data_IF_106626236756
#
_entry.id   IF_106626236756
#
_cell.length_a   1.000
_cell.length_b   1.000
_cell.length_c   1.000
_cell.angle_alpha   90.00
_cell.angle_beta   90.00
_cell.angle_gamma   90.00
#
_symmetry.space_group_name_H-M   'P 1'
#
loop_
_entity.id
_entity.type
_entity.pdbx_description
1 polymer ?
#
# COMPACT_ATOMS: atom_id res chain seq x y z
N UNK A 1 -0.21 21.08 -1.83
CA UNK A 1 0.01 19.87 -1.81
C UNK A 1 -0.90 19.25 -1.01
N UNK A 2 -1.05 19.04 0.74
CA UNK A 2 -1.61 18.62 1.39
C UNK A 2 -3.32 18.20 0.92
N UNK A 3 -3.75 18.79 0.05
CA UNK A 3 -5.68 18.50 -0.82
C UNK A 3 -5.53 17.74 -1.57
N UNK A 4 -3.98 17.17 -2.19
CA UNK A 4 -4.00 16.33 -3.15
C UNK A 4 -3.87 15.01 -2.39
N UNK A 5 -3.15 14.90 -1.23
CA UNK A 5 -3.00 13.78 -0.40
C UNK A 5 -4.54 13.49 0.29
N UNK A 6 -5.54 14.13 1.12
CA UNK A 6 -6.52 14.21 1.51
C UNK A 6 -7.73 13.74 0.06
N UNK A 7 -7.50 14.17 -1.17
CA UNK A 7 -8.18 13.59 -2.16
C UNK A 7 -7.96 11.97 -2.28
N UNK A 8 -6.54 11.49 -2.27
CA UNK A 8 -6.07 10.20 -2.79
C UNK A 8 -6.79 9.80 -1.22
N UNK A 9 -6.37 9.74 0.15
CA UNK A 9 -6.61 9.37 0.53
C UNK A 9 -8.68 8.80 0.45
N UNK A 10 -9.34 9.94 0.09
CA UNK A 10 -10.49 9.60 -0.13
C UNK A 10 -11.02 8.83 -1.15
N UNK A 11 -10.09 9.13 -2.02
CA UNK A 11 -10.71 7.69 -3.37
C UNK A 11 -10.08 6.76 -3.04
N UNK A 12 -9.25 6.29 -2.33
CA UNK A 12 -8.39 5.34 -1.88
C UNK A 12 -9.93 4.22 -0.79
N UNK A 13 -10.15 5.03 0.20
CA UNK A 13 -10.86 4.48 1.19
C UNK A 13 -12.06 4.20 0.16
N UNK A 14 -12.55 5.33 -0.38
CA UNK A 14 -13.83 4.53 -1.02
C UNK A 14 -13.72 3.60 -2.57
N UNK A 15 -12.25 3.48 -3.16
CA UNK A 15 -11.97 2.36 -3.78
C UNK A 15 -12.15 1.11 -3.22
N UNK A 16 -11.48 1.06 -1.85
CA UNK A 16 -11.06 0.00 -0.80
C UNK A 16 -12.76 -0.69 -0.20
N UNK A 17 -13.10 0.19 0.24
CA UNK A 17 -14.66 0.10 0.63
C UNK A 17 -15.51 -0.51 -0.51
N UNK A 18 -15.92 -0.24 -1.26
CA UNK A 18 -16.30 -0.85 -2.79
C UNK A 18 -15.73 -2.12 -3.16
N UNK A 19 -14.70 -2.54 -3.13
CA UNK A 19 -14.07 -3.66 -3.92
C UNK A 19 -14.43 -4.62 -2.81
N UNK A 20 -14.48 -4.30 -1.39
CA UNK A 20 -14.60 -5.25 0.12
C UNK A 20 -16.14 -6.04 -0.58
N UNK A 21 -17.37 -4.64 -0.73
CA UNK A 21 -18.12 -5.24 -1.09
C UNK A 21 -18.69 -5.89 -2.19
N UNK A 22 -17.63 -5.51 -3.11
CA UNK A 22 -18.16 -6.23 -4.47
C UNK A 22 -17.66 -7.89 -4.97
N UNK A 23 -16.39 -7.97 -3.71
CA UNK A 23 -15.86 -9.34 -3.51
C UNK A 23 -16.75 -10.00 -2.57
N UNK A 24 -17.90 -9.51 -2.12
CA UNK A 24 -18.58 -10.46 -0.94
C UNK A 24 -18.16 -10.86 0.23
N UNK A 25 -16.83 -10.53 0.61
CA UNK A 25 -15.99 -10.82 1.38
C UNK A 25 -14.84 -10.43 1.10
N UNK A 26 -13.57 -10.17 2.33
CA UNK A 26 -12.29 -9.44 2.02
C UNK A 26 -11.67 -10.30 1.04
N UNK A 27 -10.89 -9.28 0.24
CA UNK A 27 -10.06 -10.20 -0.91
C UNK A 27 -8.37 -10.55 -0.37
N UNK A 28 -8.30 -11.55 -1.27
CA UNK A 28 -7.06 -12.06 -0.41
C UNK A 28 -5.67 -11.28 -0.34
N UNK A 29 -5.63 -10.21 -1.09
CA UNK A 29 -4.74 -9.13 -1.05
C UNK A 29 -5.33 -8.10 -1.83
N UNK A 30 -4.68 -6.51 -1.54
CA UNK A 30 -4.70 -6.02 -2.28
C UNK A 30 -4.99 -5.97 -3.83
N UNK A 31 -3.86 -5.95 -4.42
CA UNK A 31 -3.88 -6.26 -5.59
C UNK A 31 -4.80 -7.32 -6.44
N UNK A 32 -5.32 -8.22 -5.51
CA UNK A 32 -6.71 -9.37 -6.21
C UNK A 32 -7.65 -8.37 -6.45
N UNK A 33 -7.40 -6.89 -6.22
CA UNK A 33 -8.65 -6.16 -5.98
C UNK A 33 -8.68 -5.52 -7.98
N UNK A 34 -7.40 -5.95 -8.43
CA UNK A 34 -7.15 -5.45 -9.81
C UNK A 34 -8.61 -6.37 -10.92
N UNK A 35 -8.74 -7.73 -10.18
CA UNK A 35 -9.39 -8.64 -11.12
C UNK A 35 -11.29 -8.60 -10.92
N UNK A 36 -11.78 -7.67 -10.10
CA UNK A 36 -13.07 -7.05 -9.57
C UNK A 36 -13.46 -5.65 -10.48
N UNK A 37 -12.40 -4.97 -11.10
CA UNK A 37 -12.79 -3.96 -11.39
C UNK A 37 -12.31 -3.85 -12.93
N UNK A 38 -12.74 -2.67 -13.77
CA UNK A 38 -12.32 -2.31 -14.98
C UNK A 38 -10.41 -2.23 -14.69
N UNK A 39 -10.11 -2.41 -15.63
CA UNK A 39 -8.36 -3.33 -15.93
C UNK A 39 -7.69 -1.49 -15.42
N UNK A 40 -7.95 -0.34 -15.93
CA UNK A 40 -7.88 1.00 -15.66
C UNK A 40 -7.88 1.47 -13.57
N UNK A 41 -8.98 0.83 -13.51
CA UNK A 41 -9.13 1.34 -12.28
C UNK A 41 -8.44 1.18 -10.92
N UNK A 42 -7.75 -0.28 -10.84
CA UNK A 42 -6.48 -0.46 -10.24
C UNK A 42 -5.15 0.32 -10.45
N UNK A 43 -4.61 0.66 -11.57
CA UNK A 43 -3.40 1.11 -11.74
C UNK A 43 -3.84 2.42 -11.83
N UNK A 44 -4.95 2.92 -11.79
CA UNK A 44 -5.18 4.69 -11.96
C UNK A 44 -5.09 4.89 -10.42
N UNK A 45 -6.01 4.06 -8.98
CA UNK A 45 -5.66 4.25 -7.66
C UNK A 45 -4.37 4.08 -7.71
N UNK A 46 -3.36 2.95 -8.05
CA UNK A 46 -1.76 3.03 -6.96
C UNK A 46 -1.15 4.47 -7.57
N UNK A 47 -1.33 4.57 -8.83
CA UNK A 47 -0.55 6.08 -9.16
C UNK A 47 -1.16 7.23 -8.72
N UNK A 48 -2.46 7.56 -8.14
CA UNK A 48 -2.98 8.41 -7.97
C UNK A 48 -2.36 8.51 -6.18
N UNK A 49 -2.10 7.15 -5.39
CA UNK A 49 -1.71 7.59 -4.19
C UNK A 49 -0.35 7.80 -4.09
N UNK A 50 0.75 6.51 -5.04
CA UNK A 50 2.29 7.15 -5.21
C UNK A 50 2.42 8.27 -5.64
N UNK A 51 1.88 9.05 -6.75
CA UNK A 51 1.90 10.26 -6.98
C UNK A 51 1.94 11.24 -6.10
N UNK A 52 1.04 11.14 -5.22
CA UNK A 52 0.43 11.77 -4.12
C UNK A 52 1.61 12.09 -2.73
N UNK A 53 1.64 10.68 -2.44
CA UNK A 53 2.58 10.85 -1.46
C UNK A 53 3.83 11.20 -1.90
N UNK A 54 4.27 11.09 -2.94
CA UNK A 54 5.69 11.49 -3.41
C UNK A 54 6.17 12.91 -2.98
N UNK A 55 5.92 13.71 -3.22
CA UNK A 55 6.25 15.29 -2.88
C UNK A 55 6.26 15.51 -1.55
N UNK A 56 5.12 14.97 -0.43
CA UNK A 56 4.81 15.31 0.53
C UNK A 56 5.80 14.64 1.69
N UNK A 57 5.50 12.78 1.29
CA UNK A 57 6.28 12.26 2.41
C UNK A 57 7.71 12.91 1.16
N UNK A 58 8.63 12.53 0.52
CA UNK A 58 9.86 13.87 0.79
C UNK A 58 10.08 15.15 1.80
N UNK A 59 9.31 15.81 1.88
CA UNK A 59 9.04 16.97 2.85
C UNK A 59 9.34 16.53 4.13
N UNK A 60 8.49 15.44 4.80
CA UNK A 60 7.89 14.83 5.48
C UNK A 60 9.19 14.15 6.29
N UNK A 61 10.31 13.37 5.11
CA UNK A 61 11.53 12.67 5.49
C UNK A 61 13.33 13.47 4.76
N UNK A 62 12.68 15.32 4.39
CA UNK A 62 14.13 15.76 4.18
C UNK A 62 15.08 15.94 5.66
N UNK A 63 16.32 15.97 5.15
CA UNK A 63 17.47 16.11 5.67
C UNK A 63 17.27 14.54 6.69
N UNK A 64 17.14 13.91 6.55
CA UNK A 64 17.04 11.92 6.61
C UNK A 64 18.22 11.66 5.46
N UNK A 65 19.35 10.78 6.42
CA UNK A 65 19.97 9.87 5.33
C UNK A 65 19.16 8.85 4.62
N UNK A 66 18.16 8.55 5.14
CA UNK A 66 17.10 7.54 5.21
C UNK A 66 16.02 8.00 3.98
N UNK A 67 15.99 8.75 3.78
CA UNK A 67 14.81 9.89 2.90
C UNK A 67 14.91 8.85 1.34
N UNK A 68 15.55 8.36 0.83
CA UNK A 68 15.91 7.14 0.06
C UNK A 68 14.34 6.32 0.03
N UNK A 69 14.52 5.81 0.94
CA UNK A 69 13.06 4.85 1.52
C UNK A 69 11.82 5.32 0.97
N UNK A 70 11.62 7.00 1.73
CA UNK A 70 9.52 6.74 0.91
C UNK A 70 10.46 7.39 -0.68
N UNK A 71 10.85 7.30 -0.87
CA UNK A 71 11.01 7.86 -2.86
C UNK A 71 11.02 5.97 -3.58
N UNK A 72 11.42 5.02 -2.87
CA UNK A 72 11.31 4.03 -2.90
C UNK A 72 10.46 3.31 -2.96
N UNK A 73 9.79 3.36 -1.76
CA UNK A 73 7.85 3.05 -1.54
C UNK A 73 7.03 3.63 -2.81
N UNK A 74 7.35 5.03 -2.64
CA UNK A 74 6.26 5.54 -3.58
C UNK A 74 6.23 5.28 -4.91
N UNK A 75 7.51 4.99 -5.73
CA UNK A 75 7.56 4.38 -6.94
C UNK A 75 7.52 3.24 -6.85
N UNK A 76 7.50 2.03 -5.71
CA UNK A 76 7.28 1.03 -5.83
C UNK A 76 5.79 0.40 -5.90
N UNK A 77 4.98 1.42 -5.20
CA UNK A 77 3.21 1.41 -5.31
C UNK A 77 3.08 1.84 -6.47
N UNK A 78 3.44 3.19 -7.51
CA UNK A 78 2.98 3.23 -8.70
C UNK A 78 3.64 1.73 -10.05
N UNK A 79 4.65 1.02 -9.43
CA UNK A 79 4.80 0.17 -10.31
C UNK A 79 4.04 -1.39 -9.87
N UNK A 80 3.93 -1.31 -8.53
CA UNK A 80 2.29 -2.31 -9.06
C UNK A 80 1.46 -1.90 -9.57
N UNK A 81 0.97 -1.00 -9.20
CA UNK A 81 -0.18 -0.36 -10.14
C UNK A 81 0.03 -0.53 -11.50
N UNK A 82 1.09 -0.69 -12.10
CA UNK A 82 1.48 -0.68 -13.78
C UNK A 82 1.67 -2.13 -13.92
N UNK A 83 1.42 -2.98 -12.99
CA UNK A 83 2.07 -4.42 -13.20
C UNK A 83 0.70 -5.63 -12.37
N UNK A 84 -0.29 -4.61 -12.96
CA UNK A 84 -1.23 -5.43 -12.09
C UNK A 84 -2.12 -6.95 -12.32
N UNK A 85 -1.38 -7.12 -13.73
CA UNK A 85 -2.26 -8.64 -14.33
C UNK A 85 -1.25 -9.87 -14.04
N UNK A 86 -0.49 -9.62 -12.34
CA UNK A 86 0.39 -10.69 -12.05
C UNK A 86 -0.51 -12.23 -11.97
N UNK A 87 -1.50 -12.48 -11.76
CA UNK A 87 -1.99 -13.98 -12.20
C UNK A 87 -1.72 -14.41 -13.49
N UNK A 88 -2.05 -13.79 -14.40
CA UNK A 88 -1.85 -14.79 -15.78
C UNK A 88 -0.24 -14.49 -16.82
N UNK A 89 0.17 -13.66 -16.31
CA UNK A 89 1.63 -13.34 -16.76
C UNK A 89 2.77 -13.21 -15.75
N UNK A 90 3.82 -14.19 -16.09
CA UNK A 90 5.08 -14.32 -14.98
C UNK A 90 5.97 -13.26 -15.01
N UNK A 91 6.00 -12.57 -15.99
CA UNK A 91 6.91 -11.44 -16.01
C UNK A 91 6.12 -10.54 -14.80
N UNK A 92 5.29 -9.88 -15.21
CA UNK A 92 4.22 -9.15 -14.72
C UNK A 92 4.17 -9.44 -13.12
N UNK A 93 3.99 -10.43 -12.71
CA UNK A 93 4.20 -11.27 -11.37
C UNK A 93 5.70 -11.27 -10.41
N UNK A 94 6.59 -11.50 -11.69
CA UNK A 94 8.08 -11.38 -10.85
C UNK A 94 8.33 -9.56 -10.72
N UNK A 95 7.65 -9.01 -11.53
CA UNK A 95 7.76 -7.49 -11.24
C UNK A 95 6.97 -6.84 -10.01
N UNK A 96 5.83 -7.48 -10.17
CA UNK A 96 4.73 -7.09 -8.93
C UNK A 96 5.19 -7.89 -7.42
N UNK A 97 5.63 -8.68 -7.40
CA UNK A 97 5.95 -8.94 -6.40
C UNK A 97 7.16 -8.29 -5.95
N UNK A 98 8.08 -8.06 -6.73
CA UNK A 98 9.32 -7.42 -6.10
C UNK A 98 8.67 -6.25 -6.11
N UNK A 99 8.27 -5.54 -6.67
CA UNK A 99 7.99 -3.80 -5.90
C UNK A 99 7.27 -4.00 -4.65
N UNK A 100 6.26 -4.95 -4.54
CA UNK A 100 5.41 -5.37 -3.43
C UNK A 100 6.60 -5.66 -1.96
N UNK A 101 7.30 -5.80 -1.89
CA UNK A 101 8.19 -6.38 -0.76
C UNK A 101 8.81 -4.99 -0.75
N UNK A 102 9.50 -4.12 -2.08
CA UNK A 102 10.30 -3.40 -1.66
C UNK A 102 9.35 -1.81 -1.65
N UNK A 103 8.08 -1.93 -1.90
CA UNK A 103 7.52 -0.62 -1.12
C UNK A 103 6.58 -1.23 0.42
N UNK A 104 6.61 -2.40 0.51
CA UNK A 104 6.24 -2.38 1.97
C UNK A 104 7.40 -2.83 3.14
N UNK A 105 8.65 -3.10 2.74
CA UNK A 105 10.13 -3.13 3.39
C UNK A 105 10.27 -1.43 3.16
N UNK A 106 10.76 -0.55 2.56
CA UNK A 106 10.58 0.84 2.98
C UNK A 106 10.13 1.53 3.49
N UNK A 107 8.24 1.59 2.87
CA UNK A 107 7.43 1.83 3.80
C UNK A 107 7.45 2.02 5.49
N UNK A 108 7.77 0.86 5.50
CA UNK A 108 7.74 0.32 7.46
C UNK A 108 9.25 0.84 7.77
N UNK A 109 10.14 0.87 6.91
CA UNK A 109 11.55 1.04 7.54
C UNK A 109 11.28 2.74 7.46
N UNK A 110 10.74 3.48 6.65
CA UNK A 110 10.56 5.03 6.81
C UNK A 110 9.25 5.59 7.75
N UNK A 111 8.67 5.02 8.17
CA UNK A 111 7.56 5.01 9.40
C UNK A 111 8.22 4.69 10.30
N UNK A 112 9.07 4.41 10.76
CA UNK A 112 9.40 3.44 11.98
C UNK A 112 10.74 4.00 12.42
N UNK A 113 11.91 4.41 11.48
CA UNK A 113 12.92 5.20 11.65
C UNK A 113 13.35 6.51 11.33
N UNK A 114 12.78 7.26 10.43
CA UNK A 114 12.58 8.45 10.15
C UNK A 114 11.76 8.96 10.80
N UNK A 115 10.01 8.68 10.73
CA UNK A 115 8.88 9.47 11.42
C UNK A 115 9.13 9.28 12.66
N UNK A 116 9.23 8.05 13.24
CA UNK A 116 9.56 7.72 14.67
C UNK A 116 7.49 7.06 15.18
N UNK A 117 7.65 6.18 13.75
CA UNK A 117 6.01 5.41 14.38
C UNK A 117 6.17 4.15 14.59
N UNK A 118 7.34 4.20 15.53
CA UNK A 118 7.81 3.29 16.37
C UNK A 118 6.36 1.76 16.46
N UNK A 119 5.23 2.12 17.35
CA UNK A 119 3.95 1.78 17.44
C UNK A 119 3.14 1.04 16.78
N UNK A 120 3.61 1.58 15.25
CA UNK A 120 3.38 0.38 14.09
C UNK A 120 4.04 -1.14 13.74
N UNK A 121 5.12 -0.86 14.67
CA UNK A 121 5.51 -2.64 14.83
C UNK A 121 4.88 -3.45 15.57
N UNK A 122 4.47 -2.42 16.52
CA UNK A 122 3.62 -3.47 17.53
C UNK A 122 2.39 -4.06 16.96
N UNK A 123 1.54 -3.01 16.16
CA UNK A 123 0.76 -3.34 15.13
C UNK A 123 0.69 -4.72 14.74
N UNK A 124 2.13 -4.41 13.49
CA UNK A 124 2.40 -5.51 13.05
C UNK A 124 2.84 -6.50 13.46
N UNK A 125 3.56 -6.77 14.41
CA UNK A 125 3.46 -7.88 15.53
C UNK A 125 1.65 -8.45 16.17
N UNK A 126 1.26 -7.97 16.36
CA UNK A 126 -0.19 -8.08 16.82
C UNK A 126 -1.03 -8.40 15.62
N UNK A 127 -1.04 -7.91 14.39
CA UNK A 127 -1.61 -8.83 13.19
C UNK A 127 -1.01 -10.19 12.98
N UNK A 128 0.83 -9.92 12.95
CA UNK A 128 0.90 -11.61 12.85
C UNK A 128 0.72 -12.66 13.57
N UNK A 129 0.29 -12.54 14.67
CA UNK A 129 -0.09 -12.74 16.15
C UNK A 129 -1.62 -13.37 15.76
N UNK A 130 -2.47 -12.61 14.99
CA UNK A 130 -3.85 -12.27 14.42
C UNK A 130 -3.96 -13.73 13.82
N UNK A 131 -2.84 -13.49 12.72
CA UNK A 131 -2.91 -14.24 11.18
C UNK A 131 -3.15 -15.57 11.74
N UNK A 132 -2.83 -16.17 12.79
CA UNK A 132 -2.79 -17.93 13.03
C UNK A 132 -4.35 -18.13 13.25
N UNK A 133 -5.31 -17.33 13.52
CA UNK A 133 -7.07 -17.28 13.78
C UNK A 133 -7.13 -18.11 12.42
N UNK A 134 -8.71 -18.57 12.52
CA UNK A 134 -9.09 -19.37 11.60
C UNK A 134 -10.02 -18.70 10.96
N UNK A 135 -9.55 -18.05 9.75
CA UNK A 135 -10.38 -17.17 8.68
C UNK A 135 -10.07 -15.77 8.10
N UNK A 136 -8.60 -15.06 9.08
CA UNK A 136 -7.73 -14.00 9.28
C UNK A 136 -6.92 -14.80 8.17
N UNK A 137 -6.25 -15.89 8.18
CA UNK A 137 -5.19 -15.98 7.89
C UNK A 137 -5.22 -15.86 6.28
N UNK A 138 -6.30 -15.89 5.75
CA UNK A 138 -6.78 -16.17 4.54
C UNK A 138 -6.70 -14.78 3.34
N UNK A 139 -6.80 -13.76 3.91
CA UNK A 139 -6.96 -12.36 4.17
C UNK A 139 -5.77 -11.55 4.59
N UNK A 140 -4.98 -12.23 5.05
CA UNK A 140 -3.67 -11.38 5.79
C UNK A 140 -3.23 -11.10 4.97
N UNK A 141 -2.91 -11.08 3.93
CA UNK A 141 -1.98 -10.05 3.03
C UNK A 141 -3.11 -8.61 2.42
N UNK A 142 -3.80 -9.24 2.44
CA UNK A 142 -5.25 -7.87 2.00
C UNK A 142 -4.82 -7.07 3.12
N UNK A 143 -5.31 -7.44 4.83
CA UNK A 143 -5.06 -6.46 5.43
C UNK A 143 -3.61 -5.55 6.22
N UNK A 144 -2.68 -6.60 5.60
CA UNK A 144 -1.65 -6.04 5.93
C UNK A 144 -1.28 -4.74 4.89
N UNK A 145 -1.19 -4.96 3.28
CA UNK A 145 -1.13 -3.80 2.55
C UNK A 145 -2.23 -2.54 2.58
N UNK A 146 -3.41 -3.44 3.18
CA UNK A 146 -4.39 -2.08 3.20
C UNK A 146 -3.89 -0.97 4.35
N UNK A 147 -3.35 -1.97 5.56
CA UNK A 147 -3.19 -1.06 6.75
C UNK A 147 -1.68 -0.01 6.41
N UNK A 148 -0.82 -1.02 5.76
CA UNK A 148 0.13 0.01 5.46
C UNK A 148 -0.24 1.06 4.35
N UNK A 149 -1.03 0.98 3.49
CA UNK A 149 -1.22 2.30 2.38
C UNK A 149 -2.15 3.12 3.11
N UNK A 150 -2.95 2.87 4.46
CA UNK A 150 -3.60 3.95 5.34
C UNK A 150 -2.61 4.11 6.24
N UNK A 151 -1.92 3.73 6.71
CA UNK A 151 -0.60 4.77 8.05
C UNK A 151 -0.02 5.34 7.07
N UNK A 152 0.11 5.09 5.93
CA UNK A 152 1.45 6.20 5.20
C UNK A 152 0.39 7.41 4.52
N UNK A 153 -0.90 7.15 4.25
CA UNK A 153 -1.52 8.15 4.37
C UNK A 153 -1.83 9.30 5.10
N UNK A 154 -2.39 8.71 6.45
CA UNK A 154 -2.52 9.12 7.17
C UNK A 154 -1.15 10.01 8.18
N UNK A 155 0.01 9.42 7.95
CA UNK A 155 1.07 9.65 8.52
C UNK A 155 1.62 11.33 8.35
N UNK A 156 0.93 11.72 7.11
CA UNK A 156 1.72 13.13 6.56
C UNK A 156 0.14 13.75 6.73
N UNK A 157 -0.92 14.01 6.98
CA UNK A 157 -2.07 14.37 6.99
C UNK A 157 -2.00 15.37 7.88
#
# INVERSE_FOLDING_TARGET
MKFLIVIATLVYIAYDWVSVKKNKNWPVSLSATYYLWPKWVFPSVMTLVGFSLLPVWLEATEGSSLQFLSFLSCVSIVFIGFNPNYKNDKNEYNIHMICAYIACATALLSLIFVLGYWWLLLIFLLLNYLSDIKGFKKHWTYHLEDALIISLLLSIM
#
